data_IF_556168224759
#
_entry.id   IF_556168224759
#
_cell.length_a   1.000
_cell.length_b   1.000
_cell.length_c   1.000
_cell.angle_alpha   90.00
_cell.angle_beta   90.00
_cell.angle_gamma   90.00
#
_symmetry.space_group_name_H-M   'P 1'
#
loop_
_entity.id
_entity.type
_entity.pdbx_description
1 polymer ?
#
# COMPACT_ATOMS: atom_id res chain seq x y z
N UNK A 1 -5.86 -20.47 15.12
CA UNK A 1 -6.32 -19.86 13.98
C UNK A 1 -5.40 -19.85 12.53
N UNK A 2 -5.73 -20.81 11.27
CA UNK A 2 -5.47 -20.51 10.32
C UNK A 2 -5.42 -19.85 9.59
N UNK A 3 -3.54 -18.93 9.63
CA UNK A 3 -3.51 -17.76 8.94
C UNK A 3 -3.75 -18.12 7.36
N UNK A 4 -5.06 -17.33 6.61
CA UNK A 4 -5.41 -17.24 5.28
C UNK A 4 -4.48 -16.11 4.25
N UNK A 5 -3.48 -16.48 3.64
CA UNK A 5 -3.06 -16.06 2.35
C UNK A 5 -3.23 -15.21 1.63
N UNK A 6 -3.90 -14.39 1.95
CA UNK A 6 -4.80 -13.98 0.93
C UNK A 6 -4.05 -13.50 -0.16
N UNK A 7 -2.96 -13.02 -0.37
CA UNK A 7 -1.87 -12.47 -1.23
C UNK A 7 -1.52 -13.88 -2.20
N UNK A 8 -1.71 -14.64 -1.91
CA UNK A 8 -1.09 -16.03 -2.37
C UNK A 8 -2.46 -16.70 -2.97
N UNK A 9 -3.67 -16.77 -2.80
CA UNK A 9 -4.95 -16.70 -3.53
C UNK A 9 -4.95 -16.59 -4.98
N UNK A 10 -5.75 -17.64 -5.73
CA UNK A 10 -5.82 -17.96 -7.18
C UNK A 10 -5.99 -16.49 -7.67
N UNK A 11 -5.89 -16.71 -8.90
CA UNK A 11 -6.49 -15.38 -9.64
C UNK A 11 -7.72 -15.59 -10.40
N UNK A 12 -8.48 -14.79 -10.02
CA UNK A 12 -10.11 -14.94 -10.95
C UNK A 12 -9.60 -15.53 -12.37
N UNK A 13 -8.43 -15.25 -13.07
CA UNK A 13 -8.26 -15.80 -14.73
C UNK A 13 -6.83 -16.48 -14.61
N UNK A 14 -7.37 -17.32 -15.44
CA UNK A 14 -6.70 -18.70 -16.12
C UNK A 14 -6.06 -18.29 -17.50
N UNK A 15 -4.84 -19.12 -17.63
CA UNK A 15 -4.16 -19.29 -19.32
C UNK A 15 -3.88 -18.33 -19.87
N UNK A 16 -3.51 -17.24 -18.89
CA UNK A 16 -2.70 -15.58 -19.36
C UNK A 16 -1.71 -15.71 -20.30
N UNK A 17 -1.21 -16.67 -20.28
CA UNK A 17 -0.22 -16.77 -21.65
C UNK A 17 -0.69 -17.69 -23.16
N UNK A 18 -2.03 -17.67 -22.69
CA UNK A 18 -2.66 -18.42 -23.60
C UNK A 18 -3.55 -16.92 -24.66
N UNK A 19 -3.57 -16.07 -24.05
CA UNK A 19 -4.55 -15.07 -24.35
C UNK A 19 -3.79 -13.70 -24.76
N UNK A 20 -4.68 -13.05 -25.99
CA UNK A 20 -4.11 -11.99 -26.36
C UNK A 20 -3.57 -10.71 -25.82
N UNK A 21 -2.72 -9.73 -26.78
CA UNK A 21 -2.47 -9.00 -25.88
C UNK A 21 -3.68 -7.88 -25.07
N UNK A 22 -4.73 -8.06 -26.62
CA UNK A 22 -6.21 -7.40 -26.08
C UNK A 22 -7.21 -7.54 -24.95
N UNK A 23 -6.96 -8.92 -24.93
CA UNK A 23 -8.09 -9.59 -24.02
C UNK A 23 -7.07 -9.37 -22.56
N UNK A 24 -5.62 -9.62 -22.50
CA UNK A 24 -5.17 -8.90 -21.71
C UNK A 24 -5.16 -7.83 -21.18
N UNK A 25 -5.04 -6.97 -21.69
CA UNK A 25 -5.22 -4.96 -21.16
C UNK A 25 -6.64 -5.37 -21.10
N UNK A 26 -8.02 -5.92 -21.69
CA UNK A 26 -9.27 -5.45 -20.89
C UNK A 26 -9.37 -6.71 -19.94
N UNK A 27 -8.87 -7.48 -19.11
CA UNK A 27 -8.87 -8.28 -18.07
C UNK A 27 -7.89 -7.05 -16.57
N UNK A 28 -6.85 -6.62 -16.98
CA UNK A 28 -6.29 -6.23 -16.29
C UNK A 28 -7.34 -4.75 -15.96
N UNK A 29 -7.64 -3.69 -17.06
CA UNK A 29 -8.66 -2.82 -16.82
C UNK A 29 -10.41 -3.39 -15.85
N UNK A 30 -10.75 -4.55 -16.87
CA UNK A 30 -11.83 -4.93 -15.26
C UNK A 30 -11.40 -5.27 -14.23
N UNK A 31 -10.44 -5.71 -13.82
CA UNK A 31 -9.91 -5.99 -12.29
C UNK A 31 -10.08 -4.63 -11.73
N UNK A 32 -9.03 -3.52 -12.62
CA UNK A 32 -8.82 -2.43 -11.68
C UNK A 32 -10.22 -1.66 -11.69
N UNK A 33 -11.05 -1.82 -12.33
CA UNK A 33 -12.46 -0.95 -11.95
C UNK A 33 -13.25 -1.99 -10.88
N UNK A 34 -12.79 -2.77 -10.37
CA UNK A 34 -13.15 -3.63 -8.93
C UNK A 34 -12.96 -2.85 -7.70
N UNK A 35 -11.90 -2.14 -7.44
CA UNK A 35 -11.04 -1.68 -6.82
C UNK A 35 -11.91 -0.46 -6.25
N UNK A 36 -12.42 0.60 -6.96
CA UNK A 36 -13.25 1.69 -6.37
C UNK A 36 -13.78 0.76 -5.74
N UNK A 37 -14.92 0.35 -6.27
CA UNK A 37 -16.27 -0.24 -5.34
C UNK A 37 -15.63 -0.78 -4.16
N UNK A 38 -14.79 -1.83 -4.16
CA UNK A 38 -14.08 -2.66 -2.94
C UNK A 38 -13.81 -1.24 -1.80
N UNK A 39 -13.28 -0.50 -2.25
CA UNK A 39 -12.97 0.58 -1.18
C UNK A 39 -14.17 1.38 -0.64
N UNK A 40 -15.46 1.66 -1.92
CA UNK A 40 -16.59 2.32 -1.51
C UNK A 40 -17.49 1.61 -0.23
N UNK A 41 -17.08 0.39 -0.09
CA UNK A 41 -17.56 -0.49 1.08
C UNK A 41 -16.90 -0.26 2.04
N UNK A 42 -15.64 0.02 2.39
CA UNK A 42 -15.20 0.86 3.71
C UNK A 42 -14.97 2.09 3.96
N UNK A 43 -15.98 3.09 2.81
CA UNK A 43 -15.67 4.35 3.24
C UNK A 43 -16.23 4.80 4.63
N UNK A 44 -17.07 4.29 5.17
CA UNK A 44 -17.43 4.76 6.47
C UNK A 44 -16.58 4.28 7.56
N UNK A 45 -15.53 3.25 7.79
CA UNK A 45 -14.70 3.32 8.40
C UNK A 45 -13.51 3.98 8.52
N UNK A 46 -13.31 4.30 6.76
CA UNK A 46 -12.03 4.77 6.37
C UNK A 46 -12.50 6.13 6.68
N UNK A 47 -13.58 6.98 6.58
CA UNK A 47 -13.80 8.50 7.17
C UNK A 47 -13.50 8.25 8.66
N UNK A 48 -14.32 7.39 9.66
CA UNK A 48 -13.51 7.74 11.18
C UNK A 48 -12.37 7.40 11.23
N UNK A 49 -11.16 6.54 10.78
CA UNK A 49 -10.23 6.58 10.79
C UNK A 49 -9.25 7.67 10.41
N UNK A 50 -9.83 8.42 9.39
CA UNK A 50 -9.42 9.43 8.78
C UNK A 50 -9.66 11.00 9.99
N UNK A 51 -10.62 10.50 10.94
CA UNK A 51 -10.96 11.49 11.60
C UNK A 51 -10.05 11.59 12.87
N UNK A 52 -10.31 10.41 13.21
CA UNK A 52 -9.15 9.81 14.13
C UNK A 52 -7.78 10.38 14.64
N UNK A 53 -6.98 10.06 12.73
CA UNK A 53 -5.80 10.67 12.51
C UNK A 53 -5.41 12.47 12.83
N UNK A 54 -6.74 12.69 12.15
CA UNK A 54 -6.63 14.30 11.99
C UNK A 54 -6.63 14.75 13.17
N UNK A 55 -7.32 14.20 14.20
CA UNK A 55 -7.37 14.53 15.35
C UNK A 55 -5.86 14.69 16.45
N UNK A 56 -5.81 13.55 16.29
CA UNK A 56 -4.13 13.27 16.71
C UNK A 56 -3.18 13.91 16.40
N UNK A 57 -2.71 14.64 15.39
CA UNK A 57 -2.04 14.76 14.54
C UNK A 57 -2.35 16.68 14.79
N UNK A 58 -3.86 16.89 15.12
CA UNK A 58 -4.01 19.06 15.51
C UNK A 58 -2.92 18.71 16.90
N UNK A 59 -3.51 17.63 17.63
CA UNK A 59 -2.65 18.19 19.02
C UNK A 59 -1.56 17.15 19.42
N UNK A 60 -0.59 17.67 17.87
CA UNK A 60 0.86 17.33 18.40
C UNK A 60 1.31 15.97 18.32
N UNK A 61 0.66 15.14 17.34
CA UNK A 61 0.92 13.60 16.84
C UNK A 61 1.63 13.74 15.65
N UNK A 62 1.85 12.52 15.39
CA UNK A 62 2.56 11.91 14.00
C UNK A 62 2.08 11.02 13.32
N UNK A 63 2.14 11.18 11.63
CA UNK A 63 1.80 9.50 11.11
C UNK A 63 2.95 9.04 10.72
N UNK A 64 2.68 7.78 11.18
CA UNK A 64 3.62 6.19 10.72
C UNK A 64 3.44 5.85 9.88
N UNK A 65 3.56 5.64 8.78
CA UNK A 65 3.59 4.10 7.59
C UNK A 65 4.04 4.05 7.80
N UNK A 66 4.19 2.43 8.22
CA UNK A 66 4.92 0.80 8.40
C UNK A 66 4.86 -0.18 7.01
N UNK A 67 5.36 -0.61 6.21
CA UNK A 67 5.39 -1.31 5.65
C UNK A 67 6.40 -2.04 5.04
N UNK A 68 6.46 -3.11 3.88
CA UNK A 68 7.61 -3.87 3.36
C UNK A 68 7.16 -4.00 1.82
N UNK A 69 8.35 -4.04 1.07
CA UNK A 69 8.07 -4.24 -0.41
C UNK A 69 7.71 -2.57 -0.56
N UNK A 70 6.73 -2.89 -1.79
CA UNK A 70 6.11 -1.69 -2.52
C UNK A 70 5.11 -1.13 -1.67
N UNK A 71 4.42 -1.78 -0.83
CA UNK A 71 3.69 -1.00 0.65
C UNK A 71 4.32 -0.31 1.12
N UNK A 72 5.30 -0.14 1.73
CA UNK A 72 6.42 0.38 2.57
C UNK A 72 6.98 1.51 1.50
N UNK A 73 7.40 1.58 0.14
CA UNK A 73 7.79 2.23 -0.70
C UNK A 73 6.72 3.33 -0.92
N UNK A 74 5.53 3.02 -0.79
CA UNK A 74 4.44 3.80 -1.05
C UNK A 74 4.27 4.99 0.27
N UNK A 75 4.59 4.19 1.28
CA UNK A 75 4.18 5.00 2.45
C UNK A 75 5.67 6.18 2.08
N UNK A 76 6.61 5.75 1.89
CA UNK A 76 7.59 6.50 2.24
C UNK A 76 7.85 7.67 1.00
N UNK A 77 7.08 7.24 0.20
CA UNK A 77 6.84 8.00 -1.44
C UNK A 77 5.80 9.32 -0.40
N UNK A 78 4.72 8.67 -0.30
CA UNK A 78 3.85 10.09 0.52
C UNK A 78 4.23 10.27 1.34
N UNK A 79 5.43 10.55 2.50
CA UNK A 79 5.98 11.14 3.70
C UNK A 79 6.67 12.12 2.91
N UNK A 80 7.71 11.66 1.93
CA UNK A 80 8.56 13.07 1.17
C UNK A 80 8.07 13.73 0.21
N UNK A 81 6.78 13.79 -0.05
CA UNK A 81 5.72 14.39 -0.15
C UNK A 81 5.36 15.72 0.49
N UNK A 82 5.16 15.24 1.99
CA UNK A 82 4.19 16.13 2.09
C UNK A 82 4.88 17.71 2.89
N UNK A 83 6.25 17.53 2.63
CA UNK A 83 7.38 18.76 3.23
C UNK A 83 6.82 19.49 1.80
N UNK A 84 7.50 18.90 1.13
CA UNK A 84 7.16 20.01 -0.31
C UNK A 84 5.78 20.55 -0.78
N UNK A 85 4.43 19.72 -0.88
CA UNK A 85 3.07 20.12 -0.79
C UNK A 85 2.66 20.51 -0.07
N UNK A 86 3.02 20.33 1.20
CA UNK A 86 2.12 21.24 2.15
C UNK A 86 3.05 22.34 3.33
N UNK A 87 3.97 22.63 3.31
CA UNK A 87 5.22 23.03 4.01
C UNK A 87 5.05 22.80 5.14
N UNK A 88 5.14 21.67 5.54
CA UNK A 88 5.10 20.98 6.75
C UNK A 88 6.13 20.53 7.55
N UNK A 89 7.03 19.81 8.38
CA UNK A 89 8.02 19.24 9.11
C UNK A 89 7.90 18.13 8.46
N UNK A 90 9.25 17.61 7.77
CA UNK A 90 9.87 16.01 7.82
C UNK A 90 9.40 15.03 9.02
N UNK A 91 8.96 15.58 9.87
CA UNK A 91 8.89 14.93 11.27
C UNK A 91 7.95 14.54 11.04
N UNK A 92 6.61 14.79 10.44
CA UNK A 92 5.13 15.03 11.09
C UNK A 92 4.44 13.78 10.08
N UNK A 93 4.87 13.76 9.49
CA UNK A 93 4.83 11.92 8.64
C UNK A 93 6.05 11.09 8.12
N UNK A 94 6.05 10.39 8.79
CA UNK A 94 6.88 9.29 8.94
C UNK A 94 7.25 7.68 7.79
N UNK A 95 7.95 7.72 7.06
CA UNK A 95 7.75 6.34 6.16
C UNK A 95 8.83 5.30 6.89
N UNK A 96 8.54 3.92 6.81
CA UNK A 96 9.14 2.53 8.19
C UNK A 96 9.10 2.32 6.82
N UNK A 97 10.01 1.47 6.29
CA UNK A 97 9.91 0.23 5.43
C UNK A 97 11.16 -1.12 5.39
N UNK A 98 10.72 -2.44 5.68
CA UNK A 98 11.20 -3.10 6.25
C UNK A 98 12.61 -3.11 5.68
N UNK A 99 13.90 -3.53 6.16
CA UNK A 99 14.82 -3.37 5.86
C UNK A 99 15.64 -1.75 5.73
N UNK A 100 15.19 -1.15 6.06
CA UNK A 100 15.45 0.62 5.98
C UNK A 100 15.89 0.71 4.51
N UNK A 101 16.52 2.09 4.81
CA UNK A 101 16.96 2.84 3.16
C UNK A 101 17.39 1.99 2.48
N UNK A 102 18.21 0.95 2.34
CA UNK A 102 18.55 -0.17 1.52
C UNK A 102 17.01 -0.86 0.33
N UNK A 103 16.52 -1.54 1.48
CA UNK A 103 15.31 -1.69 0.80
C UNK A 103 14.55 -0.83 0.06
N UNK A 104 14.78 0.06 0.42
CA UNK A 104 13.81 1.38 -0.44
C UNK A 104 14.08 2.02 -1.50
N UNK A 105 15.68 1.74 -1.70
CA UNK A 105 16.24 2.23 -3.11
C UNK A 105 16.98 0.74 -3.34
N UNK A 106 17.02 -0.47 -3.09
CA UNK A 106 17.50 -1.55 -3.72
C UNK A 106 16.42 -2.51 -4.20
N UNK A 107 16.65 -3.33 -4.83
CA UNK A 107 15.57 -4.34 -5.35
C UNK A 107 15.70 -5.32 -4.47
N UNK A 108 16.24 -5.49 -3.23
CA UNK A 108 16.30 -6.61 -2.42
C UNK A 108 15.89 -6.49 -1.11
N UNK A 109 14.28 -5.58 -1.01
CA UNK A 109 13.31 -5.67 -0.04
C UNK A 109 13.38 -6.89 0.62
N UNK A 110 13.03 -7.34 2.20
CA UNK A 110 12.07 -8.18 2.66
C UNK A 110 10.97 -8.53 2.38
N UNK A 111 10.46 -9.23 1.94
CA UNK A 111 9.12 -9.86 1.76
C UNK A 111 7.92 -10.40 2.54
N UNK A 112 6.91 -10.03 2.79
CA UNK A 112 6.11 -11.36 3.14
C UNK A 112 6.30 -12.69 3.13
N UNK A 113 6.67 -13.05 1.80
CA UNK A 113 6.56 -14.31 1.04
C UNK A 113 7.94 -14.72 0.93
N UNK A 114 9.16 -13.93 1.71
CA UNK A 114 10.09 -14.45 1.79
C UNK A 114 10.38 -15.40 3.18
N UNK A 115 11.26 -16.72 2.80
CA UNK A 115 10.99 -17.64 4.47
C UNK A 115 12.20 -16.95 5.42
N UNK A 116 11.38 -16.79 6.44
CA UNK A 116 12.26 -15.74 7.73
C UNK A 116 13.55 -16.88 7.92
N UNK A 117 14.11 -16.32 7.37
CA UNK A 117 15.84 -16.82 7.77
C UNK A 117 16.53 -15.93 8.73
#
# INVERSE_FOLDING_TARGET
MEFNKITESDSNHNNLELKTTKDLVNIINSEDMTVAKSVKKILPKLTELIDKIYNKMLNGGRLFYIGAGTSGRLGILDASECPPTFGVSDKLVIGLIAGGDKACLLYTSPSPRDPWT
#
